data_IF_371562183995
#
_entry.id   IF_371562183995
#
_cell.length_a   1.000
_cell.length_b   1.000
_cell.length_c   1.000
_cell.angle_alpha   90.00
_cell.angle_beta   90.00
_cell.angle_gamma   90.00
#
_symmetry.space_group_name_H-M   'P 1'
#
loop_
_entity.id
_entity.type
_entity.pdbx_description
1 polymer ?
#
# COMPACT_ATOMS: atom_id res chain seq x y z
N UNK A 1 18.74 27.99 -26.72
CA UNK A 1 17.42 28.04 -27.24
C UNK A 1 16.29 29.23 -27.06
N UNK A 2 15.72 29.90 -27.26
CA UNK A 2 14.43 31.45 -27.07
C UNK A 2 13.81 30.56 -26.84
N UNK A 3 12.89 31.79 -25.22
CA UNK A 3 11.73 30.95 -24.78
C UNK A 3 10.89 30.44 -26.24
N UNK A 4 10.50 31.68 -27.02
CA UNK A 4 9.61 31.63 -27.97
C UNK A 4 9.76 30.29 -28.92
N UNK A 5 11.39 29.50 -28.80
CA UNK A 5 11.04 28.67 -29.43
C UNK A 5 11.12 27.16 -29.20
N UNK A 6 11.06 27.08 -27.75
CA UNK A 6 10.70 26.56 -26.84
C UNK A 6 8.98 26.13 -27.03
N UNK A 7 8.31 27.34 -26.44
CA UNK A 7 6.97 27.74 -27.27
C UNK A 7 5.97 27.29 -28.34
N UNK A 8 7.08 27.40 -29.54
CA UNK A 8 6.67 26.62 -30.37
C UNK A 8 7.09 25.27 -30.81
N UNK A 9 8.02 24.67 -30.34
CA UNK A 9 7.72 23.48 -30.58
C UNK A 9 7.15 22.63 -29.58
N UNK A 10 6.37 22.86 -28.19
CA UNK A 10 5.96 22.82 -27.71
C UNK A 10 4.04 22.70 -28.26
N UNK A 11 3.80 24.20 -28.56
CA UNK A 11 2.27 24.58 -29.24
C UNK A 11 2.58 23.40 -30.49
N UNK A 12 3.47 23.19 -31.46
CA UNK A 12 3.33 22.33 -32.64
C UNK A 12 3.36 20.83 -31.97
N UNK A 13 3.76 20.48 -31.22
CA UNK A 13 3.92 19.04 -30.63
C UNK A 13 2.18 18.57 -30.03
N UNK A 14 1.46 19.84 -29.62
CA UNK A 14 0.29 19.29 -28.62
C UNK A 14 -0.73 19.45 -30.02
N UNK A 15 -0.59 20.50 -31.05
CA UNK A 15 -1.22 20.43 -32.32
C UNK A 15 -1.36 19.16 -32.99
N UNK A 16 0.44 18.43 -33.09
CA UNK A 16 0.09 16.88 -33.98
C UNK A 16 -0.73 16.11 -32.89
N UNK A 17 -0.46 16.28 -31.96
CA UNK A 17 -1.18 14.86 -30.80
C UNK A 17 -2.85 15.45 -30.49
N UNK A 18 -3.37 16.33 -31.13
CA UNK A 18 -4.42 16.67 -31.23
C UNK A 18 -5.18 16.48 -32.71
N UNK A 19 -4.02 16.11 -33.93
CA UNK A 19 -4.54 15.80 -35.53
C UNK A 19 -4.86 14.91 -35.36
N UNK A 20 -3.85 13.84 -34.58
CA UNK A 20 -3.71 12.08 -34.34
C UNK A 20 -4.67 11.57 -33.44
N UNK A 21 -5.05 12.06 -32.59
CA UNK A 21 -6.28 11.55 -31.80
C UNK A 21 -7.73 11.62 -31.96
N UNK A 22 -7.66 10.09 -32.97
CA UNK A 22 -9.33 9.81 -32.94
C UNK A 22 -10.32 9.89 -32.04
N UNK A 23 -11.09 11.30 -31.80
CA UNK A 23 -11.94 11.33 -31.31
C UNK A 23 -13.47 10.70 -31.53
N UNK A 24 -13.67 10.14 -32.83
CA UNK A 24 -14.55 9.51 -33.40
C UNK A 24 -14.84 8.02 -32.10
N UNK A 25 -14.23 7.77 -31.77
CA UNK A 25 -14.25 6.52 -30.73
C UNK A 25 -14.92 6.93 -29.21
N UNK A 26 -16.17 6.41 -29.01
CA UNK A 26 -17.07 6.41 -27.75
C UNK A 26 -16.26 6.43 -25.91
N UNK A 27 -15.12 7.20 -26.03
CA UNK A 27 -14.19 6.20 -24.89
C UNK A 27 -14.87 5.83 -23.64
N UNK A 28 -16.29 5.95 -23.34
CA UNK A 28 -17.02 5.32 -22.92
C UNK A 28 -17.20 3.73 -23.60
N UNK A 29 -17.39 3.38 -25.04
CA UNK A 29 -18.15 2.39 -25.25
C UNK A 29 -16.31 1.00 -25.22
N UNK A 30 -15.35 2.03 -25.53
CA UNK A 30 -14.37 1.23 -25.12
C UNK A 30 -14.07 0.95 -23.41
N UNK A 31 -13.94 1.60 -22.89
CA UNK A 31 -14.11 1.39 -21.15
C UNK A 31 -14.98 0.54 -20.69
N UNK A 32 -16.55 0.09 -21.62
CA UNK A 32 -17.22 -0.70 -20.83
C UNK A 32 -16.82 -2.11 -21.91
N UNK A 33 -16.80 -2.27 -23.11
CA UNK A 33 -15.63 -3.59 -23.45
C UNK A 33 -14.80 -3.71 -22.73
N UNK A 34 -13.60 -3.45 -22.27
CA UNK A 34 -13.11 -3.82 -21.90
C UNK A 34 -13.62 -4.11 -20.06
N UNK A 35 -14.47 -3.88 -19.39
CA UNK A 35 -14.80 -4.24 -18.07
C UNK A 35 -15.88 -5.58 -18.69
N UNK A 36 -16.72 -5.64 -19.31
CA UNK A 36 -17.67 -7.19 -19.70
C UNK A 36 -16.31 -8.19 -20.17
N UNK A 37 -15.40 -7.87 -20.63
CA UNK A 37 -14.39 -8.71 -21.19
C UNK A 37 -14.06 -9.60 -19.86
N UNK A 38 -13.32 -8.69 -18.51
CA UNK A 38 -12.95 -8.95 -17.67
C UNK A 38 -14.03 -10.21 -16.55
N UNK A 39 -15.23 -9.66 -16.66
CA UNK A 39 -16.32 -10.22 -15.86
C UNK A 39 -16.85 -11.74 -16.83
N UNK A 40 -16.40 -11.61 -18.08
CA UNK A 40 -16.73 -13.18 -18.81
C UNK A 40 -15.48 -13.75 -18.39
N UNK A 41 -14.14 -13.88 -18.61
CA UNK A 41 -13.02 -14.34 -17.92
C UNK A 41 -13.09 -15.07 -16.54
N UNK A 42 -13.34 -14.36 -15.73
CA UNK A 42 -13.97 -14.36 -14.34
C UNK A 42 -14.56 -15.73 -14.08
N UNK A 43 -15.43 -16.04 -14.72
CA UNK A 43 -16.90 -17.02 -15.15
C UNK A 43 -16.35 -18.17 -15.75
N UNK A 44 -15.97 -17.85 -17.02
CA UNK A 44 -15.29 -19.20 -18.04
C UNK A 44 -14.17 -20.28 -16.74
N UNK A 45 -13.48 -19.75 -15.67
CA UNK A 45 -12.43 -20.64 -15.36
C UNK A 45 -13.62 -21.61 -14.12
N UNK A 46 -14.73 -21.36 -13.44
CA UNK A 46 -15.33 -21.92 -13.00
C UNK A 46 -16.27 -23.09 -13.32
N UNK A 47 -16.54 -23.40 -14.78
CA UNK A 47 -17.13 -24.37 -14.66
C UNK A 47 -16.96 -25.21 -15.79
N UNK A 48 -15.18 -25.32 -16.31
CA UNK A 48 -14.56 -26.92 -16.30
C UNK A 48 -14.13 -27.55 -15.38
N UNK A 49 -14.84 -28.00 -14.39
CA UNK A 49 -14.54 -28.92 -13.83
C UNK A 49 -15.52 -30.41 -13.43
N UNK A 50 -16.43 -30.55 -14.95
CA UNK A 50 -17.31 -31.68 -14.54
C UNK A 50 -17.10 -32.32 -15.75
N UNK A 51 -17.17 -33.60 -15.10
CA UNK A 51 -17.34 -35.08 -16.46
C UNK A 51 -16.34 -35.42 -17.34
N UNK A 52 -15.61 -36.06 -16.63
CA UNK A 52 -15.22 -37.34 -17.28
C UNK A 52 -14.42 -38.67 -16.31
N UNK A 53 -15.42 -39.18 -15.54
CA UNK A 53 -15.64 -40.81 -14.75
C UNK A 53 -15.66 -41.76 -15.76
N UNK A 54 -14.90 -42.20 -16.41
CA UNK A 54 -14.93 -43.56 -17.10
C UNK A 54 -15.52 -44.95 -16.18
N UNK A 55 -16.19 -45.54 -16.38
CA UNK A 55 -16.04 -46.93 -15.73
C UNK A 55 -15.87 -47.89 -16.43
N UNK A 56 -14.98 -48.21 -15.04
CA UNK A 56 -14.41 -49.70 -15.23
C UNK A 56 -14.75 -50.82 -14.06
N UNK A 57 -15.75 -51.76 -14.68
CA UNK A 57 -15.48 -52.74 -13.27
C UNK A 57 -14.93 -53.94 -13.87
N UNK A 58 -13.84 -54.14 -12.80
CA UNK A 58 -13.50 -55.29 -12.01
C UNK A 58 -12.90 -55.17 -10.95
N UNK A 59 -13.33 -56.07 -9.91
CA UNK A 59 -13.30 -56.48 -8.48
C UNK A 59 -12.17 -57.59 -8.00
N UNK A 60 -11.68 -57.51 -7.19
CA UNK A 60 -10.68 -58.39 -6.21
C UNK A 60 -10.97 -58.04 -4.98
N UNK A 61 -10.99 -58.71 -4.17
CA UNK A 61 -11.12 -58.64 -2.90
C UNK A 61 -9.71 -58.94 -2.32
N UNK A 62 -8.94 -57.87 -1.75
CA UNK A 62 -7.82 -58.62 -0.44
C UNK A 62 -7.96 -57.40 0.33
N UNK A 63 -8.02 -58.14 1.37
CA UNK A 63 -7.77 -57.69 3.20
C UNK A 63 -6.69 -56.98 3.45
N UNK A 64 -6.49 -55.60 3.49
CA UNK A 64 -5.20 -55.26 4.24
C UNK A 64 -5.52 -53.47 4.91
N UNK A 65 -5.09 -53.71 6.25
CA UNK A 65 -5.64 -52.31 7.18
C UNK A 65 -4.30 -51.45 6.03
N UNK A 66 -5.17 -50.13 6.14
CA UNK A 66 -4.61 -48.80 6.10
C UNK A 66 -5.54 -47.82 6.48
N UNK A 67 -5.70 -47.21 7.74
CA UNK A 67 -6.79 -45.67 7.91
C UNK A 67 -5.81 -44.45 7.02
N UNK A 68 -6.37 -44.14 5.92
CA UNK A 68 -5.97 -43.24 5.35
C UNK A 68 -7.10 -41.86 5.28
N UNK A 69 -7.23 -41.45 6.73
CA UNK A 69 -8.04 -40.11 6.12
C UNK A 69 -7.16 -39.31 5.50
N UNK A 70 -7.97 -38.67 4.41
CA UNK A 70 -7.45 -36.98 4.42
C UNK A 70 -7.18 -36.04 4.95
N UNK A 71 -6.41 -35.99 5.37
CA UNK A 71 -5.83 -34.95 5.97
C UNK A 71 -6.79 -33.87 6.02
N UNK A 72 -7.18 -32.87 6.64
CA UNK A 72 -8.26 -31.60 6.71
C UNK A 72 -6.68 -30.64 6.63
N UNK A 73 -6.99 -29.96 5.85
CA UNK A 73 -5.73 -29.04 5.58
C UNK A 73 -6.73 -27.81 7.09
N UNK A 74 -4.74 -27.83 7.88
CA UNK A 74 -4.83 -27.41 8.88
C UNK A 74 -5.42 -25.83 9.20
N UNK A 75 -6.41 -26.18 9.52
CA UNK A 75 -6.89 -24.43 10.52
C UNK A 75 -6.25 -23.81 10.70
N UNK A 76 -5.55 -22.75 10.35
CA UNK A 76 -4.60 -21.78 11.17
C UNK A 76 -5.75 -21.24 12.15
N UNK A 77 -4.98 -21.24 13.41
CA UNK A 77 -5.29 -20.63 14.73
C UNK A 77 -4.96 -19.26 14.68
N UNK A 78 -5.95 -18.71 14.59
CA UNK A 78 -6.17 -17.24 14.50
C UNK A 78 -5.74 -16.92 16.20
N UNK A 79 -4.14 -17.15 16.20
CA UNK A 79 -3.08 -17.11 17.34
C UNK A 79 -3.27 -15.58 17.80
N UNK A 80 -3.00 -15.18 19.37
CA UNK A 80 -2.76 -14.10 19.59
C UNK A 80 -2.07 -13.26 18.54
N UNK A 81 -2.43 -11.83 18.22
CA UNK A 81 -1.44 -10.84 17.78
C UNK A 81 0.06 -10.63 18.25
N UNK A 82 1.19 -11.76 17.81
CA UNK A 82 2.15 -11.74 18.55
C UNK A 82 2.54 -9.94 17.89
N UNK A 83 3.01 -9.29 19.45
CA UNK A 83 3.36 -8.00 20.11
C UNK A 83 4.70 -7.55 18.66
N UNK A 84 4.12 -7.05 17.91
CA UNK A 84 4.87 -6.45 16.97
C UNK A 84 5.82 -5.01 17.30
N UNK A 85 6.58 -5.28 17.15
CA UNK A 85 7.57 -4.11 17.95
C UNK A 85 8.14 -3.30 16.91
N UNK A 86 8.14 -1.76 16.72
CA UNK A 86 8.83 -1.38 16.34
C UNK A 86 10.69 -1.12 15.83
N UNK A 87 10.87 -1.49 14.66
CA UNK A 87 12.67 -1.52 14.12
C UNK A 87 13.42 -0.53 15.22
N UNK A 88 14.81 -1.35 15.93
CA UNK A 88 15.19 -0.72 16.57
C UNK A 88 16.89 -0.79 15.27
N UNK A 89 17.58 0.40 16.10
CA UNK A 89 19.10 0.28 14.81
C UNK A 89 19.58 -0.38 14.97
N UNK A 90 19.57 -1.77 16.01
CA UNK A 90 20.27 -3.38 15.85
C UNK A 90 19.56 -4.22 14.92
N UNK A 91 18.06 -3.84 14.69
CA UNK A 91 17.41 -4.70 13.85
C UNK A 91 17.84 -4.99 12.33
N UNK A 92 18.34 -5.91 11.59
CA UNK A 92 18.42 -6.06 10.77
C UNK A 92 16.73 -6.36 9.34
N UNK A 93 15.56 -6.52 10.07
CA UNK A 93 14.52 -6.67 9.33
C UNK A 93 13.70 -5.82 9.99
N UNK A 94 13.23 -5.24 9.14
CA UNK A 94 11.45 -4.52 9.48
C UNK A 94 10.29 -5.22 8.87
N UNK A 95 9.11 -5.42 9.86
CA UNK A 95 7.73 -6.31 9.07
C UNK A 95 7.42 -4.86 8.37
N UNK A 96 6.37 -5.31 6.63
CA UNK A 96 6.20 -4.33 6.15
C UNK A 96 4.54 -5.07 5.76
N UNK A 97 3.49 -4.41 5.89
CA UNK A 97 2.04 -5.01 5.93
C UNK A 97 1.83 -4.35 4.63
N UNK A 98 0.81 -5.44 3.69
CA UNK A 98 -0.08 -5.16 2.76
C UNK A 98 -1.42 -5.83 2.73
N UNK A 99 -2.38 -5.50 2.74
CA UNK A 99 -3.75 -6.31 2.37
C UNK A 99 -4.04 -7.64 3.13
N UNK A 100 -3.86 -8.11 4.24
CA UNK A 100 -3.54 -9.45 5.22
C UNK A 100 -2.57 -10.21 4.72
N UNK A 101 -1.58 -9.53 4.13
CA UNK A 101 0.08 -10.27 4.82
C UNK A 101 0.76 -9.16 5.43
N UNK A 102 2.00 -9.98 6.08
CA UNK A 102 3.29 -9.11 6.90
C UNK A 102 4.76 -9.76 5.83
N UNK A 103 5.40 -9.41 5.48
CA UNK A 103 6.63 -9.74 5.37
C UNK A 103 7.55 -9.25 6.16
N UNK A 104 8.83 -9.59 6.64
CA UNK A 104 9.54 -9.34 7.19
C UNK A 104 11.06 -8.93 5.79
N UNK A 105 11.56 -7.55 5.26
CA UNK A 105 12.46 -7.11 4.63
C UNK A 105 13.43 -6.40 5.28
N UNK A 106 14.61 -6.72 4.88
CA UNK A 106 15.98 -5.38 5.45
C UNK A 106 15.78 -4.54 5.78
N UNK A 107 15.81 -3.98 6.63
CA UNK A 107 15.33 -2.52 7.54
C UNK A 107 16.41 -1.20 6.49
N UNK A 108 17.25 -1.54 5.75
CA UNK A 108 17.86 -0.59 4.96
C UNK A 108 17.14 -0.37 3.85
N UNK A 109 16.44 -1.16 3.28
CA UNK A 109 15.76 -1.17 2.06
C UNK A 109 14.40 -0.15 1.67
N UNK A 110 14.50 0.93 0.63
CA UNK A 110 13.89 2.04 0.22
C UNK A 110 12.18 1.03 -0.11
N UNK A 111 11.56 2.72 -0.71
CA UNK A 111 10.16 2.09 -1.01
C UNK A 111 9.57 2.14 -2.39
N UNK A 112 9.23 1.84 -3.37
CA UNK A 112 8.96 2.28 -4.52
C UNK A 112 8.07 1.77 -4.89
N UNK A 113 7.72 1.76 -6.38
CA UNK A 113 6.35 1.04 -7.26
C UNK A 113 6.81 -0.53 -7.40
N UNK A 114 5.28 -1.04 -7.58
CA UNK A 114 5.16 -2.39 -8.30
C UNK A 114 4.48 -2.18 -8.86
N UNK A 115 4.41 -3.48 -10.44
CA UNK A 115 3.63 -3.34 -11.69
C UNK A 115 2.23 -3.65 -10.55
N UNK A 116 1.11 -2.96 -11.99
CA UNK A 116 -0.23 -2.80 -11.82
C UNK A 116 -0.75 -3.63 -12.94
N UNK A 117 -2.04 -4.21 -12.98
CA UNK A 117 -2.66 -5.08 -14.31
C UNK A 117 -2.05 -5.30 -15.26
N UNK A 118 -0.61 -6.05 -15.35
CA UNK A 118 -0.45 -6.43 -16.68
C UNK A 118 0.60 -6.04 -17.76
N UNK A 119 1.57 -4.99 -16.99
CA UNK A 119 2.73 -4.38 -17.09
C UNK A 119 2.84 -2.96 -17.16
N UNK A 120 2.52 -2.04 -16.35
CA UNK A 120 2.49 -0.80 -15.58
C UNK A 120 2.90 -1.20 -14.30
N UNK A 121 3.93 -0.49 -14.40
CA UNK A 121 4.74 0.40 -12.81
C UNK A 121 5.12 1.88 -13.03
N UNK A 122 4.41 2.48 -11.77
CA UNK A 122 4.64 3.87 -11.79
C UNK A 122 6.14 4.07 -11.01
N UNK A 123 7.26 4.08 -11.37
CA UNK A 123 8.26 3.59 -10.66
C UNK A 123 9.08 2.62 -10.31
N UNK A 124 9.38 1.58 -10.89
CA UNK A 124 9.95 0.10 -10.67
C UNK A 124 10.93 0.00 -9.68
N UNK A 125 11.44 1.06 -8.83
CA UNK A 125 12.75 1.65 -8.20
C UNK A 125 12.58 2.27 -6.86
N UNK A 126 12.74 2.12 -6.06
CA UNK A 126 13.94 2.89 -4.89
C UNK A 126 13.21 4.46 -4.92
N UNK A 127 12.67 5.02 -4.67
CA UNK A 127 11.93 6.38 -4.66
C UNK A 127 12.23 7.44 -3.16
N UNK A 128 12.00 6.79 -2.52
CA UNK A 128 12.18 6.92 -1.14
C UNK A 128 12.63 6.46 0.04
N UNK A 129 13.62 6.82 0.73
CA UNK A 129 14.73 5.63 1.56
C UNK A 129 14.31 4.91 2.65
N UNK A 130 14.51 4.20 3.20
CA UNK A 130 14.08 3.67 4.96
C UNK A 130 13.78 4.59 5.48
N UNK A 131 13.84 6.00 5.91
CA UNK A 131 14.40 6.75 6.45
C UNK A 131 12.69 7.84 5.98
N UNK A 132 12.10 7.41 4.73
CA UNK A 132 11.23 8.90 4.04
C UNK A 132 11.70 9.91 3.34
N UNK A 133 12.69 10.33 3.42
CA UNK A 133 13.45 10.92 2.76
C UNK A 133 13.07 10.37 1.20
N UNK A 134 13.19 11.68 0.26
CA UNK A 134 13.38 11.40 -1.12
C UNK A 134 14.43 11.09 -1.96
N UNK A 135 14.61 9.79 -2.82
CA UNK A 135 15.89 9.69 -3.41
C UNK A 135 16.26 10.47 -4.66
N UNK A 136 17.62 10.75 -4.64
CA UNK A 136 17.69 11.56 -6.44
C UNK A 136 18.94 10.42 -7.07
N UNK A 137 18.07 10.11 -8.32
CA UNK A 137 18.73 9.34 -8.96
C UNK A 137 18.08 7.76 -8.98
N UNK A 138 18.71 6.67 -10.10
CA UNK A 138 18.70 5.43 -10.05
C UNK A 138 19.49 4.81 -8.74
N UNK A 139 19.13 4.30 -7.92
CA UNK A 139 19.79 3.70 -6.66
C UNK A 139 20.00 2.68 -6.63
N UNK A 140 21.33 1.75 -6.11
CA UNK A 140 21.16 0.45 -6.37
C UNK A 140 20.57 -0.15 -5.26
N UNK A 141 20.05 0.37 -4.43
CA UNK A 141 19.50 -0.26 -2.63
C UNK A 141 17.98 -1.01 -3.11
N UNK A 142 17.99 -1.59 -2.31
CA UNK A 142 17.04 -2.83 -2.38
C UNK A 142 15.66 -1.98 -2.06
N UNK A 143 14.11 -2.38 -2.26
CA UNK A 143 12.75 -1.55 -2.11
C UNK A 143 11.53 -2.16 -2.55
N UNK A 144 10.74 -1.91 -1.06
CA UNK A 144 9.46 -2.78 -1.13
C UNK A 144 8.56 -1.42 -2.17
N UNK A 145 8.22 -2.59 -3.04
CA UNK A 145 6.98 -2.05 -4.01
C UNK A 145 5.62 -2.10 -3.76
N UNK A 146 4.66 -1.59 -3.84
CA UNK A 146 3.20 -1.54 -4.36
C UNK A 146 2.85 -1.41 -5.27
N UNK A 147 1.36 -1.91 -5.51
CA UNK A 147 0.75 -1.57 -7.34
C UNK A 147 -0.13 -0.36 -7.00
N UNK A 148 0.53 0.59 -6.52
CA UNK A 148 -0.26 2.47 -5.96
C UNK A 148 0.04 2.57 -7.62
N UNK A 149 -0.89 3.23 -8.53
CA UNK A 149 -0.88 3.99 -9.50
C UNK A 149 -0.17 5.33 -8.65
N UNK A 150 0.95 5.84 -8.44
CA UNK A 150 1.53 7.00 -8.51
C UNK A 150 1.72 8.28 -8.76
N UNK A 151 1.29 8.02 -10.06
CA UNK A 151 1.19 9.59 -10.96
C UNK A 151 0.23 9.19 -11.94
N UNK A 152 0.10 10.40 -13.33
CA UNK A 152 -0.13 10.13 -14.65
C UNK A 152 1.21 10.12 -15.63
N UNK A 153 2.24 9.44 -14.66
CA UNK A 153 3.50 9.39 -14.75
C UNK A 153 3.74 8.13 -14.86
N UNK A 154 3.24 7.12 -15.34
CA UNK A 154 3.57 5.84 -15.27
C UNK A 154 4.02 5.32 -16.80
N UNK A 155 5.46 4.74 -15.99
CA UNK A 155 6.43 3.83 -17.66
C UNK A 155 5.39 2.82 -17.68
N UNK A 156 4.99 2.44 -19.22
CA UNK A 156 5.12 0.96 -19.22
C UNK A 156 6.53 0.16 -19.06
N UNK A 157 6.21 -0.57 -18.00
CA UNK A 157 6.90 -1.50 -17.19
C UNK A 157 7.85 -2.01 -19.28
N UNK A 158 9.27 -2.23 -19.69
CA UNK A 158 9.55 -2.80 -20.82
C UNK A 158 8.90 -4.62 -20.62
N UNK A 159 8.92 -4.88 -21.74
CA UNK A 159 8.75 -6.59 -21.86
C UNK A 159 10.41 -7.06 -21.24
N UNK A 160 11.30 -6.12 -21.26
CA UNK A 160 12.67 -6.33 -20.92
C UNK A 160 13.02 -5.65 -19.66
N UNK A 161 12.47 -5.13 -19.00
CA UNK A 161 12.82 -4.55 -17.97
C UNK A 161 13.77 -5.34 -17.05
N UNK A 162 14.53 -4.87 -16.97
CA UNK A 162 15.75 -5.64 -16.26
C UNK A 162 15.85 -5.38 -14.23
N UNK A 163 16.07 -5.39 -13.08
CA UNK A 163 16.20 -4.85 -12.06
C UNK A 163 17.20 -5.05 -12.00
N UNK A 164 17.33 -3.22 -11.15
CA UNK A 164 18.95 -3.09 -11.16
C UNK A 164 19.00 -2.96 -9.69
N UNK A 165 18.62 -3.43 -8.78
CA UNK A 165 18.48 -3.85 -7.33
C UNK A 165 17.65 -4.96 -6.86
N UNK A 166 17.72 -5.39 -5.57
CA UNK A 166 16.71 -6.30 -4.97
C UNK A 166 15.25 -5.59 -4.62
N UNK A 167 14.59 -6.48 -4.86
CA UNK A 167 13.01 -5.93 -4.43
C UNK A 167 12.50 -6.96 -4.08
N UNK A 168 11.03 -6.09 -2.72
CA UNK A 168 9.59 -7.31 -2.82
C UNK A 168 8.67 -6.45 -3.32
N UNK A 169 7.91 -6.80 -4.06
CA UNK A 169 6.56 -6.40 -4.11
C UNK A 169 5.50 -7.19 -3.75
N UNK A 170 4.50 -6.39 -2.68
CA UNK A 170 3.51 -6.40 -2.12
C UNK A 170 2.32 -6.69 -2.78
N UNK A 171 1.43 -7.78 -3.52
CA UNK A 171 0.31 -7.29 -3.89
C UNK A 171 0.62 -6.93 -5.81
N UNK A 172 1.51 -7.02 -6.15
CA UNK A 172 1.37 -7.15 -7.62
C UNK A 172 0.67 -8.12 -8.42
N UNK A 173 0.60 -7.66 -9.46
CA UNK A 173 -0.45 -8.55 -10.14
C UNK A 173 0.42 -9.45 -11.08
N UNK A 174 1.27 -10.26 -10.51
CA UNK A 174 2.43 -11.54 -11.12
C UNK A 174 1.71 -12.66 -10.86
N UNK A 175 2.17 -13.26 -10.87
CA UNK A 175 1.12 -14.96 -11.14
C UNK A 175 2.51 -15.58 -10.27
N UNK A 176 1.55 -16.77 -9.52
CA UNK A 176 3.08 -17.05 -8.71
C UNK A 176 3.82 -18.09 -9.34
N UNK A 177 4.89 -18.42 -8.92
CA UNK A 177 6.16 -19.15 -9.43
C UNK A 177 7.42 -18.26 -9.83
N UNK A 178 8.61 -18.82 -10.51
CA UNK A 178 9.80 -18.06 -10.28
C UNK A 178 10.14 -18.12 -11.89
N UNK A 179 10.93 -16.69 -11.95
CA UNK A 179 11.47 -16.41 -13.50
C UNK A 179 12.91 -15.85 -12.91
N UNK A 180 13.74 -16.24 -14.57
CA UNK A 180 14.92 -16.03 -14.19
C UNK A 180 15.31 -14.72 -15.67
N UNK A 181 16.40 -13.82 -14.78
CA UNK A 181 16.93 -12.77 -15.76
C UNK A 181 17.95 -12.81 -16.32
N UNK A 182 18.27 -12.57 -17.25
CA UNK A 182 20.09 -13.10 -18.12
C UNK A 182 20.94 -13.23 -16.88
N UNK A 183 21.13 -11.76 -16.41
CA UNK A 183 22.09 -11.43 -15.31
C UNK A 183 21.84 -12.30 -14.00
N UNK A 184 21.17 -13.66 -13.89
CA UNK A 184 21.45 -14.88 -12.63
C UNK A 184 20.23 -13.87 -11.81
N UNK A 185 19.67 -12.79 -11.63
CA UNK A 185 18.47 -12.47 -10.87
C UNK A 185 17.69 -13.55 -10.99
N UNK A 186 16.93 -13.56 -10.11
CA UNK A 186 15.79 -14.51 -9.89
C UNK A 186 13.93 -14.06 -9.09
N UNK A 187 13.23 -13.78 -9.95
CA UNK A 187 12.19 -13.10 -8.96
C UNK A 187 11.52 -14.39 -8.93
N UNK A 188 10.80 -14.66 -7.42
CA UNK A 188 10.41 -15.73 -7.13
C UNK A 188 8.82 -15.00 -6.93
N UNK A 189 7.40 -15.59 -6.87
CA UNK A 189 5.98 -15.43 -6.51
C UNK A 189 5.59 -16.13 -5.61
N UNK A 190 4.84 -15.70 -4.17
CA UNK A 190 4.13 -16.86 -3.91
C UNK A 190 2.89 -16.05 -2.99
N UNK A 191 1.84 -16.87 -2.99
CA UNK A 191 0.44 -16.09 -2.62
C UNK A 191 0.48 -16.48 -1.41
N UNK A 192 -0.05 -15.71 -0.04
CA UNK A 192 -0.27 -15.20 1.08
C UNK A 192 -1.32 -15.03 1.54
N UNK A 193 -2.42 -15.57 1.73
CA UNK A 193 -3.72 -14.81 2.26
C UNK A 193 -4.88 -14.06 1.35
N UNK A 194 -4.48 -14.50 0.03
CA UNK A 194 -5.21 -14.28 -0.85
C UNK A 194 -4.08 -12.78 -2.07
N UNK A 195 -2.85 -12.77 -1.32
CA UNK A 195 -2.24 -11.42 -1.31
C UNK A 195 -0.98 -11.91 -2.62
N UNK A 196 -0.35 -11.44 -3.37
CA UNK A 196 0.77 -12.03 -4.01
C UNK A 196 2.14 -11.42 -3.07
N UNK A 197 3.48 -12.16 -2.87
CA UNK A 197 4.38 -11.52 -2.25
C UNK A 197 5.52 -12.15 -3.97
N UNK A 198 6.16 -11.14 -4.05
CA UNK A 198 7.16 -11.25 -5.15
C UNK A 198 8.30 -10.41 -4.49
N UNK A 199 9.42 -11.15 -4.60
CA UNK A 199 11.22 -11.13 -4.52
C UNK A 199 11.64 -11.68 -4.90
N UNK A 200 12.27 -10.54 -5.84
CA UNK A 200 13.55 -10.46 -6.96
C UNK A 200 14.80 -9.82 -6.29
N UNK A 201 15.76 -10.39 -6.53
CA UNK A 201 17.23 -10.73 -6.04
C UNK A 201 18.63 -12.10 -6.70
N UNK A 202 19.66 -11.62 -6.63
CA UNK A 202 20.61 -12.70 -7.18
C UNK A 202 21.30 -13.09 -5.78
N UNK A 203 20.48 -13.07 -4.79
CA UNK A 203 20.98 -13.57 -3.31
C UNK A 203 19.77 -14.90 -3.56
N UNK A 204 20.29 -16.55 -3.57
CA UNK A 204 18.98 -17.16 -3.30
C UNK A 204 18.67 -17.23 -1.36
N UNK A 205 19.72 -16.69 -0.75
CA UNK A 205 19.77 -17.12 0.49
C UNK A 205 18.80 -16.01 1.20
N UNK A 206 18.53 -14.78 0.71
CA UNK A 206 18.27 -13.30 1.11
C UNK A 206 16.75 -13.28 0.56
N UNK A 207 16.17 -14.24 -0.60
CA UNK A 207 15.22 -14.51 -1.58
C UNK A 207 14.23 -15.52 -0.81
N UNK A 208 14.82 -16.66 -0.18
CA UNK A 208 14.35 -17.75 0.89
C UNK A 208 13.77 -16.84 1.69
N UNK A 209 14.92 -16.29 2.63
CA UNK A 209 14.71 -15.61 4.22
C UNK A 209 13.25 -14.67 3.96
N UNK A 210 13.13 -13.83 2.99
CA UNK A 210 11.81 -12.95 3.21
C UNK A 210 10.74 -13.93 2.47
N UNK A 211 10.56 -14.66 1.57
CA UNK A 211 9.50 -15.33 0.98
C UNK A 211 9.25 -16.07 2.62
N UNK A 212 10.39 -16.58 3.27
CA UNK A 212 9.72 -17.65 4.19
C UNK A 212 8.86 -16.93 5.18
N UNK A 213 9.49 -15.37 5.62
CA UNK A 213 8.99 -14.51 6.40
C UNK A 213 7.65 -14.14 6.16
N UNK A 214 7.15 -14.50 5.27
CA UNK A 214 5.81 -13.96 4.57
C UNK A 214 4.67 -14.61 5.41
N UNK A 215 3.46 -14.36 5.71
CA UNK A 215 2.64 -14.46 7.04
C UNK A 215 1.38 -14.17 6.89
N UNK A 216 0.14 -14.32 7.04
CA UNK A 216 -1.02 -13.70 7.40
C UNK A 216 -0.68 -12.86 8.49
N UNK A 217 -1.08 -11.56 8.22
CA UNK A 217 -0.70 -10.50 9.53
C UNK A 217 -1.27 -9.57 9.01
N UNK A 218 -1.53 -8.07 9.49
CA UNK A 218 -2.14 -6.86 9.54
C UNK A 218 -1.87 -6.44 10.49
N UNK A 219 -1.39 -4.82 10.56
CA UNK A 219 -1.28 -4.20 11.36
C UNK A 219 -2.74 -3.34 11.60
N UNK A 220 -3.47 -2.92 10.54
CA UNK A 220 -4.69 -2.05 9.99
C UNK A 220 -5.53 -3.01 9.39
N UNK A 221 -6.88 -3.03 9.95
CA UNK A 221 -7.68 -3.34 8.78
C UNK A 221 -7.67 -3.17 7.69
N UNK A 222 -7.42 -4.79 6.53
CA UNK A 222 -7.30 -4.65 5.42
C UNK A 222 -8.13 -3.66 4.47
N UNK A 223 -9.70 -3.82 4.73
CA UNK A 223 -10.28 -3.05 4.00
C UNK A 223 -11.16 -2.02 4.91
N UNK A 224 -11.90 -1.03 4.59
CA UNK A 224 -13.05 -0.30 5.30
C UNK A 224 -14.40 0.04 4.41
N UNK A 225 -14.84 -0.04 4.78
CA UNK A 225 -16.39 0.25 4.54
C UNK A 225 -17.04 2.23 3.82
N UNK A 226 -16.36 2.69 5.18
CA UNK A 226 -15.94 4.20 5.24
C UNK A 226 -14.47 4.81 6.05
N UNK A 227 -14.57 5.86 6.28
CA UNK A 227 -13.69 6.70 6.91
C UNK A 227 -14.06 6.36 8.50
N UNK A 228 -12.94 6.05 9.40
CA UNK A 228 -13.21 5.97 11.01
C UNK A 228 -13.82 7.44 11.30
N UNK A 229 -14.29 7.22 12.33
CA UNK A 229 -14.94 8.49 13.38
C UNK A 229 -12.88 8.65 14.00
N UNK A 230 -12.69 10.17 14.07
CA UNK A 230 -12.14 10.24 14.92
C UNK A 230 -12.09 10.05 16.42
N UNK A 231 -11.18 10.03 17.45
CA UNK A 231 -11.30 10.35 18.66
C UNK A 231 -10.61 10.80 19.35
N UNK A 232 -11.01 11.65 20.65
CA UNK A 232 -10.09 12.42 21.57
C UNK A 232 -9.16 11.61 22.49
N UNK A 233 -9.47 10.40 22.81
CA UNK A 233 -9.09 9.50 23.48
C UNK A 233 -9.33 10.54 25.37
N UNK A 234 -10.07 11.53 25.23
CA UNK A 234 -10.12 12.42 26.12
C UNK A 234 -10.83 11.11 27.77
N UNK A 235 -10.02 11.46 28.81
CA UNK A 235 -10.14 10.90 29.86
C UNK A 235 -9.97 11.68 30.64
N UNK A 236 -10.85 12.16 31.93
CA UNK A 236 -11.06 13.04 32.65
C UNK A 236 -9.18 13.04 33.65
N UNK A 237 -8.55 11.77 33.47
CA UNK A 237 -7.63 11.77 34.27
C UNK A 237 -6.71 11.34 34.04
N UNK A 238 -5.84 11.96 32.97
CA UNK A 238 -4.87 12.27 32.38
C UNK A 238 -4.61 11.10 31.70
N UNK A 239 -3.46 10.84 30.72
CA UNK A 239 -3.21 9.88 29.99
C UNK A 239 -2.13 9.20 30.30
N UNK A 240 -1.93 8.41 30.64
CA UNK A 240 -0.81 7.56 31.19
C UNK A 240 0.19 6.65 30.03
N UNK A 241 1.09 5.94 30.06
CA UNK A 241 1.94 5.22 28.88
C UNK A 241 1.85 5.11 27.77
N UNK A 242 1.73 4.96 26.44
CA UNK A 242 1.75 5.28 25.27
C UNK A 242 1.62 3.46 25.13
N UNK A 243 0.65 2.49 24.65
CA UNK A 243 1.26 1.06 24.51
C UNK A 243 1.24 1.09 23.29
N UNK A 244 0.69 1.12 22.16
CA UNK A 244 0.87 1.19 20.98
C UNK A 244 0.79 2.74 19.74
N UNK A 245 1.18 2.83 18.49
CA UNK A 245 0.67 3.56 17.72
C UNK A 245 0.69 3.31 16.66
N UNK A 246 0.04 3.29 15.68
CA UNK A 246 -0.02 2.74 14.17
C UNK A 246 -0.47 3.92 13.47
N UNK A 247 0.22 4.01 11.95
CA UNK A 247 -0.51 4.98 11.23
C UNK A 247 -1.05 3.71 9.71
N UNK A 248 -1.97 4.27 9.56
CA UNK A 248 -2.47 3.41 8.44
C UNK A 248 -3.08 3.84 7.43
N UNK A 249 -2.78 4.28 6.33
CA UNK A 249 -3.20 4.68 5.03
C UNK A 249 -4.30 3.52 4.27
N UNK A 250 -4.93 4.87 3.60
CA UNK A 250 -6.17 3.84 3.05
C UNK A 250 -6.58 4.81 1.53
N UNK A 251 -6.84 4.22 0.56
CA UNK A 251 -7.38 4.51 -1.03
C UNK A 251 -8.67 4.06 -1.17
N UNK A 252 -9.09 4.67 -2.02
CA UNK A 252 -10.51 4.04 -2.44
C UNK A 252 -9.93 3.47 -3.69
N UNK A 253 -10.14 2.33 -3.89
CA UNK A 253 -10.23 1.04 -5.09
C UNK A 253 -11.85 1.30 -5.67
N UNK A 254 -12.52 1.98 -6.24
CA UNK A 254 -13.58 1.66 -7.12
C UNK A 254 -14.87 2.06 -5.96
N UNK A 255 -16.40 1.77 -6.59
CA UNK A 255 -17.22 2.36 -5.39
C UNK A 255 -17.58 1.42 -4.13
N UNK A 256 -16.54 0.44 -3.57
CA UNK A 256 -17.09 -0.39 -2.68
C UNK A 256 -16.34 0.06 -0.49
N UNK A 257 -15.37 1.09 -1.13
CA UNK A 257 -14.97 1.01 0.38
C UNK A 257 -13.52 1.87 0.09
N UNK A 258 -12.80 1.48 1.16
CA UNK A 258 -11.13 2.02 1.06
C UNK A 258 -10.51 0.72 1.48
N UNK A 259 -9.29 0.36 0.68
CA UNK A 259 -8.13 -0.40 0.78
C UNK A 259 -7.02 -0.15 1.90
N UNK A 260 -6.36 -0.66 2.15
CA UNK A 260 -5.46 -0.74 2.75
C UNK A 260 -4.04 -0.64 1.80
N UNK A 261 -3.05 0.95 1.96
CA UNK A 261 -2.07 1.07 0.95
C UNK A 261 -1.12 1.11 1.78
N UNK A 262 -0.77 1.37 3.03
CA UNK A 262 0.38 1.40 4.04
C UNK A 262 -0.18 1.14 5.44
N UNK A 263 1.04 0.34 5.90
CA UNK A 263 0.44 0.68 7.22
C UNK A 263 2.10 0.17 8.07
N UNK A 264 2.12 1.33 9.55
CA UNK A 264 3.72 1.01 9.92
C UNK A 264 3.24 1.45 11.27
N UNK A 265 4.02 1.24 12.51
CA UNK A 265 3.94 1.36 13.75
C UNK A 265 4.93 2.83 13.52
N UNK A 266 4.49 3.72 14.61
CA UNK A 266 5.24 4.89 15.72
C UNK A 266 5.88 5.10 16.73
N UNK A 267 7.07 5.74 16.40
CA UNK A 267 7.78 5.83 18.25
C UNK A 267 6.81 6.62 18.76
N UNK A 268 6.97 6.87 20.16
CA UNK A 268 6.19 7.98 21.13
C UNK A 268 6.51 9.13 20.54
N UNK A 269 7.68 9.63 20.54
CA UNK A 269 8.17 10.97 20.12
C UNK A 269 7.07 11.21 19.07
N UNK A 270 7.51 10.80 17.66
CA UNK A 270 6.92 11.44 16.56
C UNK A 270 4.92 11.15 16.60
N UNK A 271 4.28 10.11 17.79
CA UNK A 271 2.85 10.16 17.85
C UNK A 271 2.91 11.43 18.83
N UNK A 272 3.50 11.44 19.64
CA UNK A 272 3.47 12.93 20.53
C UNK A 272 3.65 14.56 19.45
N UNK A 273 4.29 14.37 18.78
CA UNK A 273 4.26 15.40 18.17
C UNK A 273 3.21 15.27 17.20
N UNK A 274 3.11 14.50 16.18
CA UNK A 274 2.02 15.02 15.23
C UNK A 274 0.73 14.86 15.95
N UNK A 275 0.09 14.71 17.12
CA UNK A 275 -0.81 14.82 18.17
C UNK A 275 -0.99 16.31 18.35
N UNK A 276 0.44 16.94 19.34
CA UNK A 276 0.33 18.44 19.70
C UNK A 276 0.56 19.34 18.23
N UNK A 277 1.04 19.25 17.06
CA UNK A 277 1.36 19.51 15.94
C UNK A 277 -0.12 19.96 15.37
N UNK A 278 -1.46 18.81 15.14
CA UNK A 278 -2.61 18.84 14.95
C UNK A 278 -3.10 19.72 15.38
N UNK A 279 -3.21 19.44 16.83
CA UNK A 279 -3.98 20.72 17.95
C UNK A 279 -3.85 21.58 18.12
N UNK A 280 -2.38 22.22 17.40
CA UNK A 280 -1.78 23.68 17.23
C UNK A 280 -2.28 23.96 15.81
N UNK A 281 -2.37 23.46 15.05
CA UNK A 281 -3.00 23.98 13.46
C UNK A 281 -4.19 24.47 14.07
N UNK A 282 -4.30 25.92 13.01
CA UNK A 282 -5.51 26.64 12.67
C UNK A 282 -7.00 25.84 12.05
N UNK A 283 -8.31 26.75 12.73
CA UNK A 283 -9.50 25.59 11.66
C UNK A 283 -9.08 25.94 10.22
N UNK A 284 -9.38 25.27 9.08
CA UNK A 284 -9.36 24.61 7.88
C UNK A 284 -10.12 26.00 7.01
N UNK A 285 -9.52 26.80 6.23
CA UNK A 285 -10.65 27.91 6.01
C UNK A 285 -11.79 27.02 4.97
N UNK A 286 -12.63 27.47 5.07
CA UNK A 286 -13.99 27.31 3.96
C UNK A 286 -13.43 26.53 2.69
N UNK A 287 -13.36 25.77 1.92
CA UNK A 287 -13.09 24.97 0.65
C UNK A 287 -14.25 24.41 0.03
N UNK A 288 -14.30 25.08 -1.06
CA UNK A 288 -15.31 24.33 -2.09
C UNK A 288 -15.17 23.05 -2.84
N UNK A 289 -15.05 21.90 -1.84
CA UNK A 289 -14.39 20.58 -2.66
C UNK A 289 -15.40 20.38 -2.70
N UNK A 290 -15.71 20.36 -4.68
CA UNK A 290 -16.46 19.13 -5.47
C UNK A 290 -15.68 17.64 -5.52
N UNK A 291 -15.83 16.59 -5.17
CA UNK A 291 -15.48 15.59 -5.26
C UNK A 291 -15.37 14.48 -4.17
N UNK A 292 -15.52 13.40 -4.34
CA UNK A 292 -15.64 11.89 -3.29
C UNK A 292 -13.78 12.09 -2.99
N UNK A 293 -13.57 11.88 -1.56
CA UNK A 293 -12.74 11.57 -0.85
C UNK A 293 -12.06 10.49 -1.13
N UNK A 294 -10.91 10.32 -1.81
CA UNK A 294 -10.38 9.35 -2.71
C UNK A 294 -9.19 8.39 -1.59
N UNK A 295 -8.04 9.53 -0.41
CA UNK A 295 -7.18 8.79 0.50
C UNK A 295 -7.89 9.17 1.68
N UNK A 296 -7.06 8.55 2.75
CA UNK A 296 -7.12 9.25 4.15
C UNK A 296 -5.26 8.40 5.10
N UNK A 297 -5.43 9.02 6.21
CA UNK A 297 -4.14 8.21 6.78
C UNK A 297 -5.24 8.14 8.29
N UNK A 298 -5.13 7.50 8.91
CA UNK A 298 -5.38 6.97 10.15
C UNK A 298 -4.13 6.77 11.31
N UNK A 299 -3.64 8.01 12.45
CA UNK A 299 -2.85 7.63 13.12
C UNK A 299 -4.14 7.05 14.43
N UNK A 300 -3.62 6.29 14.87
CA UNK A 300 -4.15 5.24 15.92
C UNK A 300 -2.88 5.32 17.20
N UNK A 301 -3.57 5.73 18.32
CA UNK A 301 -2.62 5.59 19.55
C UNK A 301 -3.29 5.10 20.61
N UNK A 302 -2.95 3.72 21.29
CA UNK A 302 -3.15 3.62 22.57
C UNK A 302 -2.62 3.79 23.42
N UNK A 303 -3.26 4.36 24.87
CA UNK A 303 -2.42 4.69 25.97
C UNK A 303 -3.06 3.82 27.64
N UNK A 304 -1.84 3.30 28.28
CA UNK A 304 -3.01 2.99 29.79
C UNK A 304 -3.78 4.16 30.09
N UNK A 305 -4.65 3.95 30.54
CA UNK A 305 -5.34 4.87 31.82
C UNK A 305 -4.80 4.54 32.88
N UNK A 306 -4.60 5.81 33.56
CA UNK A 306 -3.87 5.73 34.94
C UNK A 306 -4.94 5.55 36.41
N UNK A 307 -6.30 5.23 36.09
CA UNK A 307 -7.17 4.47 36.80
C UNK A 307 -7.82 3.66 36.22
N UNK A 308 -8.16 2.41 37.16
CA UNK A 308 -7.86 0.85 37.04
C UNK A 308 -7.98 0.75 35.68
N UNK A 309 -6.98 -0.18 34.72
CA UNK A 309 -6.85 -1.18 33.80
C UNK A 309 -7.70 -0.72 32.48
N UNK A 310 -8.17 0.10 32.42
CA UNK A 310 -8.72 0.22 30.63
C UNK A 310 -7.81 1.01 29.86
N UNK A 311 -7.98 1.01 28.67
CA UNK A 311 -7.24 1.48 27.83
C UNK A 311 -7.68 2.79 27.04
N UNK A 312 -6.78 3.70 26.38
CA UNK A 312 -7.58 5.01 26.13
C UNK A 312 -7.58 4.80 24.52
N UNK A 313 -7.90 4.93 23.71
CA UNK A 313 -8.13 4.85 22.50
C UNK A 313 -8.13 6.40 21.96
N UNK A 314 -6.59 6.94 21.13
CA UNK A 314 -7.12 8.08 20.35
C UNK A 314 -6.74 7.74 18.84
N UNK A 315 -7.84 8.21 18.13
CA UNK A 315 -7.65 8.57 16.84
C UNK A 315 -7.47 10.14 16.10
N UNK A 316 -6.74 10.63 14.97
CA UNK A 316 -6.59 10.96 14.18
C UNK A 316 -6.64 10.99 12.64
N UNK A 317 -7.84 11.46 12.17
CA UNK A 317 -7.83 11.29 11.11
C UNK A 317 -7.43 12.34 9.77
N UNK A 318 -6.21 12.24 9.41
CA UNK A 318 -5.84 12.63 8.10
C UNK A 318 -6.80 13.06 6.64
N UNK A 319 -7.31 13.51 6.11
CA UNK A 319 -8.16 13.70 5.04
C UNK A 319 -7.02 14.51 4.41
N UNK A 320 -6.41 13.79 2.56
CA UNK A 320 -5.61 14.56 2.43
C UNK A 320 -6.55 15.13 1.03
N UNK A 321 -7.72 15.20 1.17
CA UNK A 321 -8.11 15.85 -0.13
C UNK A 321 -8.66 17.29 0.56
N UNK A 322 -8.30 18.00 -1.01
CA UNK A 322 -8.77 19.31 -0.85
C UNK A 322 -8.52 20.54 0.47
N UNK A 323 -7.18 20.45 0.15
CA UNK A 323 -6.55 21.61 0.80
C UNK A 323 -6.04 20.67 2.55
N UNK A 324 -6.78 19.55 2.48
CA UNK A 324 -6.45 18.63 3.52
C UNK A 324 -6.76 19.52 5.00
N UNK A 325 -7.47 18.83 5.41
CA UNK A 325 -7.96 18.41 7.34
C UNK A 325 -7.76 17.05 8.00
N UNK A 326 -7.36 17.74 8.92
CA UNK A 326 -6.96 16.54 10.21
C UNK A 326 -8.67 17.13 11.44
N UNK A 327 -9.02 15.76 11.42
CA UNK A 327 -10.13 15.36 12.16
C UNK A 327 -9.85 15.14 13.57
N UNK A 328 -9.74 15.32 14.78
CA UNK A 328 -9.51 15.25 16.06
C UNK A 328 -10.04 14.66 16.95
N UNK A 329 -11.72 14.46 16.39
CA UNK A 329 -13.12 14.11 17.27
C UNK A 329 -13.41 14.85 17.97
N UNK A 330 -14.34 15.07 18.65
CA UNK A 330 -15.13 15.69 19.70
C UNK A 330 -14.06 16.85 20.74
N UNK A 331 -14.37 17.97 20.50
CA UNK A 331 -13.64 18.79 21.48
C UNK A 331 -12.58 20.00 20.52
N UNK A 332 -11.50 19.55 20.12
CA UNK A 332 -10.39 20.20 19.17
C UNK A 332 -11.02 20.58 17.50
N UNK A 333 -11.69 19.15 17.39
CA UNK A 333 -12.47 19.20 16.20
C UNK A 333 -12.03 19.33 15.02
N UNK A 334 -12.41 19.67 13.69
CA UNK A 334 -11.33 19.67 12.18
C UNK A 334 -10.21 20.98 12.71
N UNK A 335 -9.25 20.46 12.06
CA UNK A 335 -8.19 21.48 11.79
C UNK A 335 -7.54 21.29 10.60
N UNK A 336 -7.22 22.14 10.10
CA UNK A 336 -6.16 22.41 8.72
C UNK A 336 -4.70 21.62 8.86
N UNK A 337 -4.90 20.53 7.87
CA UNK A 337 -3.50 20.07 7.55
C UNK A 337 -2.58 21.04 7.63
N UNK A 338 -1.43 20.56 8.18
CA UNK A 338 -0.49 21.45 8.11
C UNK A 338 0.96 20.91 7.37
N UNK A 339 2.08 21.15 7.28
CA UNK A 339 3.61 20.54 7.53
C UNK A 339 4.32 20.07 8.55
N UNK A 340 3.79 20.62 9.53
CA UNK A 340 4.03 20.23 10.64
C UNK A 340 3.07 19.49 11.31
N UNK A 341 1.81 19.16 11.23
CA UNK A 341 0.91 17.83 11.86
C UNK A 341 1.39 16.87 10.75
N UNK A 342 1.94 16.94 9.54
CA UNK A 342 2.25 15.55 8.65
C UNK A 342 3.92 15.27 8.54
N UNK A 343 4.94 15.83 8.96
CA UNK A 343 6.34 16.00 9.09
C UNK A 343 6.91 14.71 10.25
N UNK A 344 5.99 14.34 11.12
CA UNK A 344 6.13 13.39 12.04
C UNK A 344 5.52 12.29 11.46
N UNK A 345 4.22 11.80 10.76
CA UNK A 345 3.87 10.95 9.72
C UNK A 345 4.58 10.49 8.39
N UNK A 346 5.52 11.63 7.80
CA UNK A 346 6.15 11.81 6.54
C UNK A 346 7.23 11.07 6.72
N UNK A 347 7.83 9.66 7.71
CA UNK A 347 8.70 8.79 7.86
C UNK A 347 8.26 7.49 6.94
N UNK A 348 9.14 6.37 6.72
CA UNK A 348 8.85 5.50 6.00
C UNK A 348 8.52 5.22 4.92
N UNK A 349 7.37 4.35 4.89
CA UNK A 349 6.60 4.36 3.50
C UNK A 349 5.37 5.18 2.72
N UNK A 350 5.19 6.13 3.82
CA UNK A 350 4.01 7.05 4.12
C UNK A 350 4.60 7.59 2.94
N UNK A 351 5.65 8.14 2.31
CA UNK A 351 5.87 9.52 1.42
C UNK A 351 5.48 8.66 0.02
N UNK A 352 5.68 7.27 -0.19
CA UNK A 352 5.91 6.79 -1.52
C UNK A 352 3.87 6.54 -1.71
N UNK A 353 3.32 6.37 -1.07
CA UNK A 353 2.06 6.14 -1.16
C UNK A 353 1.03 6.88 -0.98
N UNK A 354 1.01 7.43 0.03
CA UNK A 354 0.06 8.94 -0.25
C UNK A 354 0.29 10.02 -0.81
N UNK A 355 -0.62 10.66 -1.94
CA UNK A 355 -0.80 11.92 -1.96
C UNK A 355 -0.96 13.23 -0.80
N UNK A 356 -0.35 14.13 -1.25
CA UNK A 356 -0.96 15.41 -0.28
C UNK A 356 -1.61 16.23 -0.96
N UNK A 357 -2.55 16.97 -0.73
CA UNK A 357 -3.68 17.58 -0.74
C UNK A 357 -3.35 18.21 -2.14
N UNK A 358 -4.42 18.80 -3.19
CA UNK A 358 -4.55 19.39 -3.76
C UNK A 358 -4.26 20.60 -3.22
N UNK A 359 -3.25 21.16 -4.04
CA UNK A 359 -3.03 23.13 -3.72
C UNK A 359 -2.25 23.20 -2.19
N UNK A 360 -1.24 22.36 -1.75
CA UNK A 360 -1.01 21.99 -0.83
C UNK A 360 1.02 22.79 -1.19
N UNK A 361 1.13 24.18 0.01
CA UNK A 361 2.58 24.66 -0.60
C UNK A 361 3.55 23.72 0.24
N UNK A 362 4.59 23.98 -0.35
CA UNK A 362 6.33 24.31 0.47
C UNK A 362 6.26 22.58 0.77
N UNK A 363 6.30 22.08 2.14
CA UNK A 363 6.80 21.16 2.59
C UNK A 363 5.96 19.75 2.55
N UNK A 364 5.01 19.56 2.36
CA UNK A 364 3.61 19.02 2.17
C UNK A 364 3.85 18.01 0.90
N UNK A 365 4.18 18.90 -0.43
CA UNK A 365 4.41 18.27 -2.04
C UNK A 365 5.73 17.48 -1.12
N UNK A 366 6.97 17.77 -0.01
CA UNK A 366 7.92 16.36 0.30
C UNK A 366 8.01 16.04 0.90
N UNK A 367 6.62 15.62 1.42
CA UNK A 367 6.18 14.95 2.83
C UNK A 367 5.40 13.78 2.08
N UNK A 368 4.72 13.35 0.65
CA UNK A 368 4.01 13.01 -0.13
C UNK A 368 4.46 12.92 -1.28
N UNK A 369 3.76 11.28 -1.83
CA UNK A 369 3.69 11.49 -3.47
C UNK A 369 3.97 12.35 -4.03
N UNK A 370 3.48 13.70 -3.69
CA UNK A 370 3.41 14.81 -4.54
C UNK A 370 1.83 15.37 -4.42
N UNK A 371 1.52 16.25 -5.03
CA UNK A 371 -0.05 16.35 -5.06
C UNK A 371 -0.71 15.84 -6.05
N UNK A 372 -2.18 15.28 -5.62
CA UNK A 372 -2.77 14.66 -6.70
C UNK A 372 -2.86 15.77 -7.79
N UNK A 373 -2.62 15.15 -8.61
CA UNK A 373 -3.03 15.77 -10.58
C UNK A 373 -4.40 16.79 -10.63
#
# INVERSE_FOLDING_TARGET
MDEREVERVFRDGLQARAEDADVAVPVVARALAEVRHRRHRRWAVSAAAAAAVVLVVGGVEVLTNRSDDPASPPVVDDGPWTEVRPPTEDDKWRTEYWQGVAVDVPVEWGYGGAPTDGRTACYPEAMVGPDGSRLEGAIEQGWVGRPIAVTDVCALVPDAWEPTAPFAWLGADVEPGTYEYADGYVQETIEVAGTTVTVGTDDADLREEILASARPGHLCEPTLAKIPRASAGASIERRGGLILAQVCAYRREGPGGFDLSYATELSPAAVETAFAAAERAPAPPPVDCAGQRSEFVVLHATYNDEFPNDVLDRTAVYDMFCGGTVDLGPGPGLRALTPAAVEPLARNGIPSVVYGPSGGKGAMIDSFIGPLG
#
